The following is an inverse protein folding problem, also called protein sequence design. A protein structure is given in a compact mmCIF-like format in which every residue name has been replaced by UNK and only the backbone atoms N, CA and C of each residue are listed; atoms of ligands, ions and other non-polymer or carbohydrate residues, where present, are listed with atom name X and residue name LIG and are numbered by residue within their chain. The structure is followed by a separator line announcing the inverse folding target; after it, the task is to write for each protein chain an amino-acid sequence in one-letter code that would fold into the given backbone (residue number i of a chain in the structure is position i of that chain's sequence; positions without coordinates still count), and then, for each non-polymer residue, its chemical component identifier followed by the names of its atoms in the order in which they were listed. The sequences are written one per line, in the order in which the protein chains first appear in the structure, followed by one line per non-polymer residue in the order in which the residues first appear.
data_IF_777440277352
#
_entry.id   IF_777440277352
#
_cell.length_a   1.000
_cell.length_b   1.000
_cell.length_c   1.000
_cell.angle_alpha   90.00
_cell.angle_beta   90.00
_cell.angle_gamma   90.00
#
_symmetry.space_group_name_H-M   'P 1'
#
loop_
_entity.id
_entity.type
_entity.pdbx_description
1 polymer ?
#
# COMPACT_ATOMS: atom_id res chain seq x y z
N UNK A 1 10.94 0.38 -9.78
CA UNK A 1 10.03 -0.97 -10.63
C UNK A 1 9.49 -0.15 -12.04
N UNK A 2 9.45 1.06 -12.26
CA UNK A 2 8.65 1.53 -12.86
C UNK A 2 9.93 2.22 -13.95
N UNK A 3 10.21 1.15 -14.94
CA UNK A 3 11.02 1.71 -16.50
C UNK A 3 10.37 2.16 -17.20
N UNK A 4 10.55 3.61 -17.53
CA UNK A 4 10.22 4.59 -18.39
C UNK A 4 10.78 3.95 -20.03
N UNK A 5 10.17 2.71 -20.62
CA UNK A 5 10.77 2.43 -21.60
C UNK A 5 9.13 1.70 -22.34
N UNK A 6 9.21 1.83 -23.81
CA UNK A 6 8.41 1.11 -24.73
C UNK A 6 7.93 -0.65 -24.48
N UNK A 7 7.03 -0.86 -24.94
CA UNK A 7 6.68 -2.25 -24.83
C UNK A 7 7.91 -3.12 -25.66
N UNK A 8 8.55 -2.65 -26.44
CA UNK A 8 9.15 -3.59 -26.97
C UNK A 8 11.32 -3.06 -26.24
N UNK A 9 10.64 -2.58 -24.93
CA UNK A 9 12.29 -2.46 -24.20
C UNK A 9 12.70 -1.11 -24.63
N UNK A 10 12.06 -0.52 -25.63
CA UNK A 10 13.48 0.94 -25.80
C UNK A 10 13.15 1.88 -24.90
N UNK A 11 14.33 2.93 -24.33
CA UNK A 11 13.86 4.02 -23.58
C UNK A 11 13.10 4.92 -24.38
N UNK A 12 11.88 5.40 -23.85
CA UNK A 12 11.36 6.54 -24.16
C UNK A 12 12.29 7.82 -24.54
N UNK A 13 12.19 8.58 -25.12
CA UNK A 13 13.17 9.80 -25.51
C UNK A 13 13.26 10.70 -24.04
N UNK A 14 14.34 10.83 -23.97
CA UNK A 14 15.18 11.52 -23.01
C UNK A 14 14.46 13.45 -22.89
N UNK A 15 13.94 13.63 -21.84
CA UNK A 15 13.53 14.81 -22.21
C UNK A 15 11.90 14.89 -21.78
N UNK A 16 11.08 13.72 -22.17
CA UNK A 16 9.93 13.64 -22.25
C UNK A 16 9.33 14.12 -20.50
N UNK A 17 8.38 14.62 -20.31
CA UNK A 17 7.87 14.63 -18.87
C UNK A 17 6.82 13.75 -18.34
N UNK A 18 6.58 13.18 -19.23
CA UNK A 18 5.52 11.79 -20.07
C UNK A 18 6.22 10.51 -19.69
N UNK A 19 5.52 9.44 -19.35
CA UNK A 19 5.94 8.04 -19.29
C UNK A 19 5.02 7.81 -20.19
N UNK A 20 5.38 6.28 -20.99
CA UNK A 20 4.30 5.71 -21.94
C UNK A 20 3.77 4.66 -20.94
N UNK A 21 4.47 4.51 -19.59
CA UNK A 21 3.75 3.30 -18.74
C UNK A 21 2.83 3.62 -17.67
N UNK A 22 1.34 3.30 -18.04
CA UNK A 22 0.37 3.02 -17.31
C UNK A 22 0.34 2.99 -16.21
N UNK A 23 -0.19 3.91 -15.20
CA UNK A 23 0.18 3.67 -13.77
C UNK A 23 -1.46 2.80 -13.08
N UNK A 24 -1.02 1.62 -12.76
CA UNK A 24 -2.41 0.44 -12.37
C UNK A 24 -2.90 1.43 -10.96
N UNK A 25 -4.06 1.86 -11.50
CA UNK A 25 -5.10 1.93 -10.35
C UNK A 25 -5.56 0.54 -9.39
N UNK A 26 -5.89 -0.12 -9.78
CA UNK A 26 -6.10 -1.52 -9.56
C UNK A 26 -5.03 -2.56 -10.05
N UNK A 27 -4.69 -3.81 -9.08
CA UNK A 27 -3.84 -5.02 -9.77
C UNK A 27 -4.44 -6.44 -8.63
N UNK A 28 -3.80 -7.42 -9.35
CA UNK A 28 -4.56 -8.83 -8.55
C UNK A 28 -3.61 -8.77 -6.96
N UNK A 29 -2.71 -8.59 -7.09
CA UNK A 29 -2.10 -8.80 -5.91
C UNK A 29 -2.55 -7.41 -4.51
N UNK A 30 -3.16 -6.23 -4.95
CA UNK A 30 -4.44 -5.36 -4.13
C UNK A 30 -4.95 -6.35 -3.70
N UNK A 31 -5.85 -6.91 -4.79
CA UNK A 31 -7.26 -8.01 -4.08
C UNK A 31 -6.60 -8.74 -3.36
N UNK A 32 -6.02 -9.70 -3.67
CA UNK A 32 -5.41 -11.09 -2.74
C UNK A 32 -5.23 -10.39 -1.24
N UNK A 33 -4.34 -9.41 -1.37
CA UNK A 33 -4.23 -8.73 0.76
C UNK A 33 -5.66 -8.32 0.73
N UNK A 34 -6.18 -7.53 0.21
CA UNK A 34 -7.50 -7.30 0.60
C UNK A 34 -8.34 -8.04 0.90
N UNK A 35 -8.46 -9.29 0.15
CA UNK A 35 -9.27 -10.17 0.42
C UNK A 35 -8.56 -11.17 1.79
N UNK A 36 -7.48 -11.36 1.92
CA UNK A 36 -6.87 -11.55 3.26
C UNK A 36 -6.78 -10.94 4.32
N UNK A 37 -7.05 -9.79 4.00
CA UNK A 37 -7.01 -8.48 5.20
C UNK A 37 -8.51 -9.06 5.44
N UNK A 38 -9.75 -9.12 5.13
CA UNK A 38 -10.78 -9.21 5.30
C UNK A 38 -11.40 -10.07 5.96
N UNK A 39 -10.47 -11.37 5.07
CA UNK A 39 -10.97 -12.57 6.43
C UNK A 39 -10.30 -12.36 7.70
N UNK A 40 -9.44 -11.83 8.02
CA UNK A 40 -9.04 -11.76 9.36
C UNK A 40 -9.44 -10.30 9.79
N UNK A 41 -10.24 -9.77 9.80
CA UNK A 41 -10.83 -9.13 10.01
C UNK A 41 -12.26 -9.37 10.58
N UNK A 42 -12.60 -10.94 10.11
CA UNK A 42 -14.10 -11.59 10.34
C UNK A 42 -15.43 -11.56 8.94
N UNK A 43 -14.72 -11.03 7.98
CA UNK A 43 -15.25 -11.87 6.83
C UNK A 43 -15.58 -13.35 6.76
N UNK A 44 -16.25 -13.85 5.58
CA UNK A 44 -16.46 -14.92 5.38
C UNK A 44 -14.92 -15.65 4.73
N UNK A 45 -14.59 -16.69 5.36
CA UNK A 45 -12.83 -17.77 4.72
C UNK A 45 -12.63 -17.99 6.46
N UNK A 46 -11.88 -18.77 5.45
CA UNK A 46 -10.72 -19.59 6.82
C UNK A 46 -9.41 -18.32 6.56
N UNK A 47 -8.84 -18.79 8.10
CA UNK A 47 -7.22 -18.24 7.69
C UNK A 47 -6.23 -18.98 6.80
N UNK A 48 -6.64 -20.31 6.71
CA UNK A 48 -5.98 -20.95 5.54
C UNK A 48 -5.99 -20.26 4.02
N UNK A 49 -7.17 -19.70 3.72
CA UNK A 49 -7.26 -19.28 2.38
C UNK A 49 -6.54 -18.01 1.93
N UNK A 50 -6.90 -16.80 3.53
CA UNK A 50 -6.30 -15.65 3.78
C UNK A 50 -4.52 -15.75 3.65
N UNK A 51 -4.00 -17.30 4.12
CA UNK A 51 -2.79 -17.56 4.18
C UNK A 51 -2.23 -17.78 2.26
N UNK A 52 -3.37 -18.67 2.08
CA UNK A 52 -3.07 -18.73 0.05
C UNK A 52 -3.05 -17.34 -0.57
N UNK A 53 -4.17 -16.43 -0.12
CA UNK A 53 -3.75 -15.29 -0.98
C UNK A 53 -2.34 -15.11 -0.68
N UNK A 54 -1.58 -14.53 0.92
CA UNK A 54 -0.85 -13.81 1.23
C UNK A 54 0.25 -14.36 0.60
N UNK A 55 0.64 -15.84 0.45
CA UNK A 55 1.54 -16.54 -0.19
C UNK A 55 1.39 -16.63 -1.44
N UNK A 56 0.34 -16.36 -2.60
CA UNK A 56 0.48 -16.18 -4.06
C UNK A 56 1.11 -15.38 -4.29
N UNK A 57 0.98 -13.90 -3.39
CA UNK A 57 1.74 -12.62 -3.98
C UNK A 57 3.22 -12.87 -3.68
N UNK A 58 3.93 -13.50 -2.19
CA UNK A 58 5.28 -13.70 -1.81
C UNK A 58 5.86 -15.10 -3.06
N UNK A 59 4.85 -15.85 -3.32
CA UNK A 59 5.64 -17.03 -4.38
C UNK A 59 5.96 -16.27 -5.62
N UNK A 60 5.14 -15.48 -6.07
CA UNK A 60 5.20 -14.69 -7.50
C UNK A 60 6.68 -13.58 -6.59
N UNK A 61 6.64 -12.86 -5.83
CA UNK A 61 7.91 -11.89 -5.58
C UNK A 61 9.30 -12.67 -5.02
N UNK A 62 9.53 -14.06 -5.21
CA UNK A 62 10.09 -14.74 -4.77
C UNK A 62 10.65 -15.39 -6.10
N UNK A 63 9.91 -15.27 -6.97
CA UNK A 63 10.26 -16.16 -8.07
C UNK A 63 10.14 -17.67 -7.88
N UNK A 64 9.15 -18.01 -6.87
CA UNK A 64 9.35 -19.75 -6.74
C UNK A 64 7.44 -20.16 -6.93
N UNK A 65 7.80 -22.12 -6.75
CA UNK A 65 6.68 -22.39 -7.52
C UNK A 65 6.50 -22.26 -8.48
N UNK A 66 4.94 -21.63 -9.18
CA UNK A 66 4.79 -21.39 -10.66
C UNK A 66 5.01 -20.56 -11.07
N UNK A 67 6.18 -19.64 -10.30
CA UNK A 67 6.68 -18.39 -11.00
C UNK A 67 8.23 -18.38 -11.08
N UNK A 68 8.59 -19.91 -10.84
CA UNK A 68 10.16 -20.09 -10.99
C UNK A 68 10.46 -19.87 -12.50
N UNK A 69 11.76 -18.97 -13.09
CA UNK A 69 12.13 -18.89 -13.89
C UNK A 69 13.87 -19.63 -13.77
N UNK A 70 13.56 -20.09 -15.22
CA UNK A 70 15.11 -20.90 -14.95
C UNK A 70 16.50 -19.52 -15.32
N UNK A 71 17.43 -20.06 -14.11
CA UNK A 71 18.77 -19.09 -14.43
C UNK A 71 18.34 -18.29 -12.63
N UNK A 72 17.01 -18.06 -12.34
CA UNK A 72 16.90 -17.25 -11.50
C UNK A 72 17.37 -18.25 -10.22
N UNK A 73 17.84 -17.63 -9.05
CA UNK A 73 17.52 -18.21 -7.76
C UNK A 73 16.61 -18.95 -6.76
N UNK A 74 16.11 -19.63 -6.79
CA UNK A 74 14.70 -20.07 -6.11
C UNK A 74 14.43 -21.19 -5.24
N UNK A 75 15.78 -20.88 -4.30
CA UNK A 75 16.31 -21.64 -3.22
C UNK A 75 15.43 -21.36 -1.74
N UNK A 76 14.73 -20.04 -1.72
CA UNK A 76 13.74 -19.29 -1.10
C UNK A 76 12.29 -19.30 -1.58
N UNK A 77 11.35 -20.20 -1.12
CA UNK A 77 9.75 -19.70 -1.58
C UNK A 77 9.34 -18.88 -1.16
N UNK A 78 9.51 -17.84 0.25
CA UNK A 78 9.58 -16.65 0.60
C UNK A 78 7.54 -17.00 1.30
N UNK A 79 7.13 -18.22 1.67
CA UNK A 79 6.00 -18.33 1.61
C UNK A 79 5.85 -18.31 3.38
N UNK A 80 5.05 -18.34 4.16
CA UNK A 80 4.88 -18.15 5.53
C UNK A 80 4.23 -18.88 5.85
N UNK A 81 4.27 -19.29 7.48
CA UNK A 81 2.90 -20.49 7.92
C UNK A 81 2.15 -19.58 8.43
N UNK A 82 0.92 -19.78 9.25
CA UNK A 82 -0.26 -19.39 9.53
C UNK A 82 0.37 -19.05 10.93
N UNK A 83 1.12 -19.31 11.88
CA UNK A 83 1.75 -18.44 13.14
C UNK A 83 2.38 -16.94 12.82
N UNK A 84 2.59 -16.73 11.50
CA UNK A 84 3.04 -15.67 11.24
C UNK A 84 2.15 -14.67 10.65
N UNK A 85 1.09 -15.08 9.85
CA UNK A 85 -0.09 -14.36 9.52
C UNK A 85 -1.12 -13.59 10.96
N UNK A 86 -0.86 -12.85 9.77
CA UNK A 86 -1.07 -11.22 10.86
C UNK A 86 -2.00 -10.09 10.14
N UNK A 87 -2.52 -9.17 11.25
CA UNK A 87 -2.89 -8.10 10.50
C UNK A 87 -1.65 -7.15 10.35
N UNK A 88 -0.73 -7.17 11.31
CA UNK A 88 0.61 -6.58 10.82
C UNK A 88 1.57 -6.75 10.25
N UNK A 89 1.30 -8.26 9.47
CA UNK A 89 2.15 -8.46 8.53
C UNK A 89 0.98 -8.58 7.11
N UNK A 90 0.28 -8.32 7.09
CA UNK A 90 -0.75 -7.82 5.75
C UNK A 90 -0.05 -6.23 6.04
N UNK A 91 -0.64 -5.72 6.70
CA UNK A 91 0.10 -3.90 6.56
C UNK A 91 1.37 -4.00 5.96
N UNK A 92 2.74 -4.68 6.72
CA UNK A 92 3.88 -5.17 5.99
C UNK A 92 3.93 -5.31 4.41
N UNK A 93 3.05 -6.40 3.96
CA UNK A 93 3.22 -6.83 3.12
C UNK A 93 2.41 -6.15 2.03
N UNK A 94 1.77 -5.38 2.08
CA UNK A 94 1.18 -4.09 1.52
C UNK A 94 2.01 -3.45 0.89
N UNK A 95 2.88 -2.96 1.93
CA UNK A 95 3.85 -1.63 1.92
C UNK A 95 4.89 -1.81 1.13
N UNK A 96 5.31 -3.59 1.08
CA UNK A 96 6.66 -3.98 0.14
C UNK A 96 5.83 -4.45 -1.26
N UNK A 97 4.39 -4.51 -1.39
CA UNK A 97 3.97 -5.25 -2.73
C UNK A 97 3.63 -3.78 -3.27
N UNK A 98 3.18 -2.67 -2.68
CA UNK A 98 2.43 -1.96 -3.39
C UNK A 98 3.39 -0.47 -3.20
N UNK A 99 4.95 -0.52 -2.93
CA UNK A 99 5.59 0.63 -3.19
C UNK A 99 5.31 1.49 -3.85
N UNK A 100 5.05 2.65 -3.93
CA UNK A 100 4.96 3.76 -4.89
C UNK A 100 3.78 3.41 -5.49
N UNK A 101 2.83 2.74 -5.20
CA UNK A 101 1.11 2.91 -5.73
C UNK A 101 0.21 4.34 -4.99
N UNK A 102 0.74 4.70 -4.54
CA UNK A 102 -0.06 5.54 -3.40
C UNK A 102 -0.91 4.99 -2.29
N UNK A 103 -1.23 4.02 -1.87
CA UNK A 103 -2.17 3.32 -1.46
C UNK A 103 -1.63 3.13 0.18
N UNK A 104 -0.45 3.34 0.91
CA UNK A 104 0.35 3.58 2.34
C UNK A 104 -0.60 4.44 2.50
N UNK A 105 -0.92 5.45 2.39
CA UNK A 105 -1.30 6.71 3.73
C UNK A 105 -2.81 5.98 3.91
N UNK A 106 -3.18 5.54 3.12
CA UNK A 106 -4.90 4.89 3.19
C UNK A 106 -5.12 3.58 4.06
N UNK A 107 -4.14 2.91 3.68
CA UNK A 107 -3.41 1.61 4.49
C UNK A 107 -3.34 2.11 5.99
N UNK A 108 -2.31 2.95 6.22
CA UNK A 108 -1.90 3.40 7.30
C UNK A 108 -3.53 4.14 8.65
N UNK A 109 -4.16 5.10 7.80
CA UNK A 109 -5.45 5.34 8.26
C UNK A 109 -6.34 4.53 8.59
N UNK A 110 -6.47 3.26 7.71
CA UNK A 110 -7.66 1.97 7.46
C UNK A 110 -7.11 1.17 8.96
N UNK A 111 -6.05 0.88 8.77
CA UNK A 111 -4.89 0.30 10.43
C UNK A 111 -4.87 0.91 11.93
N UNK A 112 -5.60 2.08 11.54
CA UNK A 112 -5.55 3.50 12.92
C UNK A 112 -4.11 3.19 13.43
N UNK A 113 -2.98 3.54 11.91
CA UNK A 113 -1.69 3.75 12.56
C UNK A 113 -0.71 4.89 11.84
N UNK A 114 -1.83 5.84 11.26
CA UNK A 114 -1.63 7.04 10.29
C UNK A 114 -0.95 8.03 11.24
N UNK A 115 -1.51 8.46 12.12
CA UNK A 115 -1.27 9.56 13.18
C UNK A 115 -0.65 9.14 13.86
N UNK A 116 -1.06 7.24 14.91
CA UNK A 116 0.03 7.34 16.09
C UNK A 116 0.13 5.50 15.55
N UNK A 117 1.36 5.40 16.50
CA UNK A 117 1.70 4.05 16.50
C UNK A 117 2.27 3.05 15.52
N UNK A 118 2.80 3.99 14.30
CA UNK A 118 3.33 3.82 13.29
C UNK A 118 4.10 5.18 12.95
N UNK A 119 5.71 4.92 13.51
CA UNK A 119 6.63 6.26 13.09
C UNK A 119 7.49 5.55 12.09
N UNK A 120 7.63 6.19 11.15
CA UNK A 120 9.06 6.23 9.94
C UNK A 120 9.73 7.75 10.76
N UNK A 121 11.16 7.44 9.92
CA UNK A 121 12.14 8.78 9.66
C UNK A 121 11.72 9.86 9.49
N UNK A 122 11.90 10.97 10.27
CA UNK A 122 11.52 12.19 10.19
C UNK A 122 9.64 12.54 9.84
N UNK A 123 8.99 11.81 10.01
CA UNK A 123 7.76 12.14 10.50
C UNK A 123 7.55 12.82 11.82
N UNK A 124 6.15 13.95 11.70
CA UNK A 124 6.15 15.32 12.16
C UNK A 124 7.61 15.47 11.92
N UNK A 125 8.85 15.97 11.35
CA UNK A 125 9.93 16.68 11.90
C UNK A 125 10.85 16.05 12.78
N UNK A 126 10.33 14.89 13.37
CA UNK A 126 11.15 14.07 14.39
C UNK A 126 12.07 12.92 14.02
N UNK A 127 13.64 13.28 13.85
CA UNK A 127 14.77 12.13 13.13
C UNK A 127 13.83 10.87 13.27
N UNK A 128 13.21 10.12 14.89
CA UNK A 128 12.96 8.68 14.66
C UNK A 128 11.65 8.46 14.65
N UNK A 129 10.80 10.35 13.95
CA UNK A 129 9.41 10.04 13.76
C UNK A 129 8.79 9.65 15.14
N UNK A 130 7.89 10.55 14.60
CA UNK A 130 6.64 10.71 15.90
C UNK A 130 5.33 10.83 15.64
N UNK A 131 4.21 10.96 16.59
CA UNK A 131 3.18 11.32 16.72
C UNK A 131 2.56 12.41 15.86
N UNK A 132 1.65 12.31 15.15
CA UNK A 132 1.16 13.52 14.36
C UNK A 132 -0.34 13.72 14.70
N UNK A 133 -1.17 14.80 14.94
CA UNK A 133 -1.99 14.84 15.17
C UNK A 133 -3.44 14.51 14.16
N UNK A 134 -4.15 13.68 14.69
CA UNK A 134 -5.46 13.25 14.00
C UNK A 134 -6.21 13.83 13.09
N UNK A 135 -6.33 14.78 13.35
CA UNK A 135 -6.84 15.80 12.07
C UNK A 135 -6.11 15.25 10.78
N UNK A 136 -5.23 15.35 10.78
CA UNK A 136 -4.24 15.06 9.54
C UNK A 136 -4.64 13.72 8.05
N UNK A 137 -5.73 12.83 9.17
CA UNK A 137 -6.37 11.79 8.71
C UNK A 137 -7.28 12.13 7.89
N UNK A 138 -7.63 13.29 7.61
CA UNK A 138 -8.68 14.41 6.73
C UNK A 138 -7.88 15.39 6.11
N UNK A 139 -8.23 15.59 5.21
CA UNK A 139 -7.45 16.90 4.49
C UNK A 139 -8.64 17.86 4.53
N UNK A 140 -7.75 19.09 4.95
CA UNK A 140 -8.94 20.65 5.34
C UNK A 140 -9.62 20.54 4.20
N UNK A 141 -10.54 21.36 4.37
CA UNK A 141 -12.17 21.64 2.57
C UNK A 141 -11.20 22.92 2.35
N UNK A 142 -11.11 22.75 1.31
CA UNK A 142 -10.38 24.52 0.67
C UNK A 142 -11.41 25.54 0.83
N UNK A 143 -10.96 26.44 1.58
CA UNK A 143 -11.77 27.84 1.73
C UNK A 143 -12.61 28.46 0.57
N UNK A 144 -12.27 28.07 -0.43
CA UNK A 144 -12.96 28.98 -1.60
C UNK A 144 -14.90 27.81 -1.91
N UNK A 145 -13.97 26.59 -1.30
CA UNK A 145 -15.53 25.63 -1.27
C UNK A 145 -15.85 26.40 0.05
N UNK A 146 -15.37 27.17 1.10
CA UNK A 146 -16.16 26.57 2.56
C UNK A 146 -17.15 28.72 2.08
N UNK A 147 -16.31 28.91 1.29
CA UNK A 147 -16.38 30.21 0.90
C UNK A 147 -18.05 30.58 -0.06
N UNK A 148 -17.57 29.78 -0.92
CA UNK A 148 -18.67 29.42 -2.00
C UNK A 148 -20.17 28.70 -1.37
N UNK A 149 -20.02 27.41 -0.36
CA UNK A 149 -21.19 27.07 -0.26
C UNK A 149 -21.28 27.41 1.53
N UNK A 150 -22.12 28.26 1.92
CA UNK A 150 -22.41 28.42 3.46
C UNK A 150 -22.95 27.30 4.06
N UNK A 151 -23.57 26.30 3.64
CA UNK A 151 -23.33 25.20 4.28
C UNK A 151 -22.55 24.22 4.91
N UNK A 152 -21.20 24.14 4.29
CA UNK A 152 -19.83 23.60 4.46
C UNK A 152 -20.04 24.16 5.78
N UNK A 153 -19.05 23.15 7.01
CA UNK A 153 -18.67 22.47 8.20
C UNK A 153 -17.05 22.51 7.52
N UNK A 154 -16.08 23.41 7.82
CA UNK A 154 -14.63 22.99 8.00
C UNK A 154 -14.48 21.48 9.09
N UNK A 155 -13.83 20.56 8.79
CA UNK A 155 -13.21 19.26 9.15
C UNK A 155 -12.88 19.73 10.60
N UNK A 156 -12.98 18.88 11.65
CA UNK A 156 -11.98 18.99 13.11
C UNK A 156 -10.68 19.59 13.15
N UNK A 157 -10.38 20.52 13.47
CA UNK A 157 -9.10 20.79 14.32
C UNK A 157 -8.39 21.52 13.27
N UNK A 158 -9.25 21.95 12.22
CA UNK A 158 -8.75 23.38 10.93
C UNK A 158 -9.52 24.46 10.93
N UNK A 159 -10.80 24.10 11.86
CA UNK A 159 -11.83 25.73 12.54
C UNK A 159 -10.40 26.58 13.07
N UNK A 160 -10.30 27.89 12.02
CA UNK A 160 -9.87 29.35 12.75
C UNK A 160 -10.65 29.37 13.75
#
# INVERSE_FOLDING_TARGET
KWRNVTKDDQLCASGDAYTSIDFPLFRTADAYLMAAEAILRGANGTETEALGYVNEVRSRAYMSGKYAKSGVRSDVSGEIGLNELSLNFILSERQKELASELTRRTDLIRFGKYTKGNNWDWKNGIRLGGDVDDKYQLFPIPESELTNNPALNQNDGYKQ
#
